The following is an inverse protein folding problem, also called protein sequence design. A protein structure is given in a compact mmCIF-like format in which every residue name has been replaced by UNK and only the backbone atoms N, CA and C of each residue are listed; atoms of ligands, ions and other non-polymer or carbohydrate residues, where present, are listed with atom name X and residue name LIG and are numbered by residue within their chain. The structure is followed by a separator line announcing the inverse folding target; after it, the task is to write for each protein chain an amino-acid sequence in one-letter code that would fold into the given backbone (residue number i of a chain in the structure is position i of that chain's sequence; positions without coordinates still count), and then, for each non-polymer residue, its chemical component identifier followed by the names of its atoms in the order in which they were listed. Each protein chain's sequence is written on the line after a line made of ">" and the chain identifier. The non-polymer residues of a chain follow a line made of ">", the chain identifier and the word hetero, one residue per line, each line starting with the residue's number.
data_IF_994072637905
#
_entry.id   IF_994072637905
#
_cell.length_a   1.000
_cell.length_b   1.000
_cell.length_c   1.000
_cell.angle_alpha   90.00
_cell.angle_beta   90.00
_cell.angle_gamma   90.00
#
_symmetry.space_group_name_H-M   'P 1'
#
loop_
_entity.id
_entity.type
_entity.pdbx_description
1 polymer ?
2 non-polymer ?
3 non-polymer ?
4 non-polymer ?
5 water ?
#
# COMPACT_ATOMS: atom_id res chain seq x y z
N UNK A 3 -15.76 17.02 -11.30
CA UNK A 3 -16.95 16.35 -11.91
C UNK A 3 -16.49 15.14 -12.76
N UNK A 4 -15.41 15.28 -13.52
CA UNK A 4 -14.87 14.29 -14.49
C UNK A 4 -14.62 12.91 -13.88
N UNK A 5 -14.60 11.87 -14.71
CA UNK A 5 -14.53 10.45 -14.25
C UNK A 5 -13.24 10.20 -13.46
N UNK A 6 -12.09 10.61 -13.98
CA UNK A 6 -10.74 10.41 -13.39
C UNK A 6 -10.64 11.05 -11.99
N UNK A 7 -11.16 12.25 -11.81
CA UNK A 7 -11.17 12.98 -10.52
C UNK A 7 -12.01 12.17 -9.52
N UNK A 8 -13.16 11.71 -9.96
CA UNK A 8 -14.14 10.99 -9.13
C UNK A 8 -13.54 9.64 -8.70
N UNK A 9 -12.90 8.94 -9.63
CA UNK A 9 -12.21 7.67 -9.36
C UNK A 9 -11.02 7.95 -8.42
N UNK A 10 -10.27 9.03 -8.65
CA UNK A 10 -9.15 9.41 -7.73
C UNK A 10 -9.67 9.78 -6.32
N UNK A 11 -10.90 10.30 -6.18
CA UNK A 11 -11.47 10.61 -4.84
C UNK A 11 -11.87 9.29 -4.14
N UNK A 12 -12.37 8.32 -4.90
CA UNK A 12 -12.55 6.94 -4.38
C UNK A 12 -11.22 6.41 -3.86
N UNK A 13 -10.14 6.52 -4.63
CA UNK A 13 -8.78 6.03 -4.21
C UNK A 13 -8.36 6.75 -2.92
N UNK A 14 -8.63 8.05 -2.86
CA UNK A 14 -8.25 8.88 -1.69
C UNK A 14 -9.02 8.37 -0.45
N UNK A 15 -10.28 8.01 -0.65
CA UNK A 15 -11.13 7.45 0.42
C UNK A 15 -10.55 6.18 0.93
N UNK A 16 -10.17 5.29 0.02
CA UNK A 16 -9.52 3.98 0.32
C UNK A 16 -8.26 4.26 1.14
N UNK A 17 -7.41 5.13 0.62
CA UNK A 17 -6.14 5.52 1.26
C UNK A 17 -6.43 5.94 2.71
N UNK A 18 -7.40 6.84 2.89
CA UNK A 18 -7.81 7.36 4.20
C UNK A 18 -8.23 6.19 5.09
N UNK A 19 -9.01 5.25 4.57
CA UNK A 19 -9.44 4.06 5.35
C UNK A 19 -8.22 3.19 5.71
N UNK A 20 -7.32 2.94 4.78
CA UNK A 20 -6.13 2.07 5.02
C UNK A 20 -5.32 2.66 6.18
N UNK A 21 -5.29 3.98 6.32
CA UNK A 21 -4.51 4.70 7.36
C UNK A 21 -5.36 4.95 8.62
N UNK A 22 -6.61 4.47 8.67
CA UNK A 22 -7.55 4.77 9.78
C UNK A 22 -7.28 3.81 10.95
N UNK A 23 -7.77 4.17 12.13
CA UNK A 23 -7.66 3.41 13.38
C UNK A 23 -8.38 2.07 13.24
N UNK A 24 -9.47 2.00 12.48
CA UNK A 24 -10.19 0.74 12.15
C UNK A 24 -9.21 -0.39 11.77
N UNK A 25 -8.19 -0.12 10.96
CA UNK A 25 -7.26 -1.13 10.39
C UNK A 25 -5.85 -1.04 10.98
N UNK A 26 -5.62 -0.22 12.02
CA UNK A 26 -4.27 0.09 12.57
C UNK A 26 -3.56 -1.16 13.10
N UNK A 27 -4.28 -2.16 13.61
CA UNK A 27 -3.65 -3.35 14.26
C UNK A 27 -2.85 -4.15 13.22
N UNK A 28 -3.35 -4.22 11.97
CA UNK A 28 -2.66 -4.92 10.86
C UNK A 28 -2.04 -3.95 9.84
N UNK A 29 -2.40 -2.67 9.79
CA UNK A 29 -1.94 -1.76 8.70
C UNK A 29 -0.58 -1.14 9.01
N UNK A 30 -0.13 -1.17 10.26
CA UNK A 30 0.97 -0.31 10.78
C UNK A 30 2.31 -0.65 10.12
N UNK A 31 2.66 -1.91 9.76
CA UNK A 31 3.91 -2.18 9.04
C UNK A 31 4.00 -1.51 7.66
N UNK A 32 2.90 -0.97 7.14
CA UNK A 32 2.79 -0.40 5.76
C UNK A 32 2.70 1.13 5.82
N UNK A 33 2.71 1.73 7.03
CA UNK A 33 2.57 3.20 7.24
C UNK A 33 3.79 3.93 6.69
N UNK A 34 4.99 3.35 6.82
CA UNK A 34 6.27 4.05 6.57
C UNK A 34 7.17 3.14 5.73
N UNK A 35 8.16 3.72 5.02
CA UNK A 35 9.15 2.91 4.31
C UNK A 35 9.74 1.88 5.26
N UNK A 36 9.89 0.65 4.77
CA UNK A 36 10.72 -0.37 5.44
C UNK A 36 12.12 0.24 5.67
N UNK A 37 12.50 0.38 6.94
CA UNK A 37 13.85 0.80 7.37
C UNK A 37 14.69 -0.46 7.55
N UNK A 38 15.32 -0.91 6.46
CA UNK A 38 15.98 -2.24 6.37
C UNK A 38 17.10 -2.30 7.40
N UNK A 39 17.87 -1.20 7.51
CA UNK A 39 19.01 -1.07 8.45
C UNK A 39 18.51 -1.29 9.88
N UNK A 40 17.50 -0.51 10.29
CA UNK A 40 16.93 -0.52 11.65
C UNK A 40 16.42 -1.92 12.01
N UNK A 41 15.90 -2.66 11.03
CA UNK A 41 15.20 -3.97 11.25
C UNK A 41 16.16 -5.15 11.05
N UNK A 42 17.43 -4.91 10.70
CA UNK A 42 18.45 -5.94 10.40
C UNK A 42 18.22 -6.65 9.06
N UNK A 43 17.45 -6.08 8.13
CA UNK A 43 17.09 -6.74 6.84
C UNK A 43 18.07 -6.30 5.74
N UNK A 44 19.35 -6.67 5.86
CA UNK A 44 20.46 -6.09 5.05
C UNK A 44 20.40 -6.61 3.61
N UNK A 45 19.51 -7.56 3.32
CA UNK A 45 19.23 -8.07 1.95
C UNK A 45 17.94 -7.47 1.34
N UNK A 46 17.26 -6.53 2.02
CA UNK A 46 15.92 -6.04 1.61
C UNK A 46 15.98 -5.41 0.22
N UNK A 47 16.93 -4.47 0.04
CA UNK A 47 17.08 -3.62 -1.16
C UNK A 47 17.80 -4.38 -2.29
N UNK A 48 18.31 -5.59 -2.00
CA UNK A 48 18.79 -6.57 -3.01
C UNK A 48 17.62 -7.37 -3.58
N UNK A 49 16.54 -7.53 -2.81
CA UNK A 49 15.37 -8.38 -3.18
C UNK A 49 14.26 -7.49 -3.73
N UNK A 50 14.02 -6.35 -3.06
CA UNK A 50 12.96 -5.37 -3.38
C UNK A 50 13.56 -4.20 -4.15
N UNK A 51 13.24 -4.11 -5.45
CA UNK A 51 13.77 -3.09 -6.37
C UNK A 51 12.96 -1.79 -6.30
N UNK A 52 11.66 -1.88 -5.97
CA UNK A 52 10.74 -0.72 -5.92
C UNK A 52 10.01 -0.69 -4.59
N UNK A 53 10.65 -0.21 -3.51
CA UNK A 53 9.98 -0.13 -2.21
C UNK A 53 8.73 0.74 -2.28
N UNK A 54 7.69 0.41 -1.51
CA UNK A 54 6.44 1.22 -1.47
C UNK A 54 5.80 1.04 -0.10
N UNK A 55 5.05 2.07 0.30
CA UNK A 55 4.45 2.22 1.64
C UNK A 55 3.31 3.26 1.56
N UNK A 56 2.41 3.25 2.53
CA UNK A 56 1.21 4.12 2.45
C UNK A 56 1.59 5.59 2.56
N UNK A 57 2.72 5.94 3.19
CA UNK A 57 3.15 7.34 3.35
C UNK A 57 3.57 7.87 1.96
N UNK A 58 4.26 7.06 1.16
CA UNK A 58 4.69 7.43 -0.21
C UNK A 58 3.44 7.60 -1.07
N UNK A 59 2.48 6.70 -0.94
CA UNK A 59 1.22 6.75 -1.74
C UNK A 59 0.54 8.06 -1.36
N UNK A 60 0.45 8.36 -0.08
CA UNK A 60 -0.19 9.60 0.42
C UNK A 60 0.52 10.83 -0.14
N UNK A 61 1.87 10.86 -0.09
CA UNK A 61 2.71 11.92 -0.70
C UNK A 61 2.36 12.10 -2.18
N UNK A 62 2.26 11.01 -2.94
CA UNK A 62 2.01 11.04 -4.40
C UNK A 62 0.59 11.54 -4.69
N UNK A 63 -0.42 11.10 -3.91
CA UNK A 63 -1.79 11.64 -3.98
C UNK A 63 -1.79 13.16 -3.68
N UNK A 64 -1.11 13.61 -2.62
CA UNK A 64 -1.06 15.04 -2.19
C UNK A 64 -0.35 15.89 -3.27
N UNK A 65 0.62 15.31 -3.96
CA UNK A 65 1.42 16.01 -5.00
C UNK A 65 0.73 15.92 -6.37
N UNK A 66 -0.44 15.27 -6.46
CA UNK A 66 -1.18 15.05 -7.73
C UNK A 66 -0.30 14.24 -8.72
N UNK A 67 0.48 13.31 -8.18
CA UNK A 67 1.39 12.42 -8.96
C UNK A 67 0.55 11.46 -9.80
N UNK A 68 -0.48 10.86 -9.19
CA UNK A 68 -1.37 9.83 -9.78
C UNK A 68 -2.28 10.48 -10.82
N UNK A 69 -2.21 10.01 -12.07
CA UNK A 69 -3.04 10.53 -13.19
C UNK A 69 -4.36 9.76 -13.29
N UNK A 70 -4.43 8.55 -12.73
CA UNK A 70 -5.66 7.70 -12.73
C UNK A 70 -5.64 6.75 -11.53
N UNK A 71 -6.78 6.05 -11.29
CA UNK A 71 -6.98 5.04 -10.23
C UNK A 71 -5.99 3.86 -10.39
N UNK A 72 -5.83 3.37 -11.63
CA UNK A 72 -4.95 2.23 -12.03
C UNK A 72 -3.51 2.47 -11.52
N UNK A 73 -3.00 3.70 -11.61
CA UNK A 73 -1.65 4.11 -11.14
C UNK A 73 -1.58 4.00 -9.59
N UNK A 74 -2.61 4.49 -8.90
CA UNK A 74 -2.77 4.40 -7.43
C UNK A 74 -2.78 2.92 -7.02
N UNK A 75 -3.65 2.11 -7.62
CA UNK A 75 -3.76 0.65 -7.32
C UNK A 75 -2.39 -0.02 -7.49
N UNK A 76 -1.68 0.29 -8.59
CA UNK A 76 -0.38 -0.34 -8.91
C UNK A 76 0.62 -0.11 -7.77
N UNK A 77 0.62 1.09 -7.17
CA UNK A 77 1.49 1.39 -6.00
C UNK A 77 1.01 0.58 -4.79
N UNK A 78 -0.28 0.58 -4.49
CA UNK A 78 -0.77 -0.14 -3.28
C UNK A 78 -0.45 -1.63 -3.43
N UNK A 79 -0.62 -2.20 -4.63
CA UNK A 79 -0.41 -3.64 -4.86
C UNK A 79 1.07 -4.00 -4.82
N UNK A 80 1.95 -3.10 -5.28
CA UNK A 80 3.42 -3.21 -5.22
C UNK A 80 3.89 -3.35 -3.78
N UNK A 81 3.39 -2.51 -2.90
CA UNK A 81 3.61 -2.59 -1.45
C UNK A 81 3.30 -4.01 -0.94
N UNK A 82 2.16 -4.56 -1.33
CA UNK A 82 1.74 -5.90 -0.87
C UNK A 82 2.69 -6.95 -1.51
N UNK A 83 2.95 -6.83 -2.81
CA UNK A 83 3.81 -7.78 -3.58
C UNK A 83 5.20 -7.82 -2.93
N UNK A 84 5.75 -6.66 -2.56
CA UNK A 84 7.08 -6.53 -1.89
C UNK A 84 7.05 -7.33 -0.58
N UNK A 85 5.98 -7.22 0.18
CA UNK A 85 5.81 -7.95 1.46
C UNK A 85 5.83 -9.46 1.19
N UNK A 86 5.08 -9.94 0.17
CA UNK A 86 4.94 -11.36 -0.21
C UNK A 86 6.24 -11.91 -0.81
N UNK A 87 7.01 -11.08 -1.50
CA UNK A 87 8.28 -11.53 -2.09
C UNK A 87 9.35 -11.66 -1.00
N UNK A 88 9.46 -10.68 -0.08
CA UNK A 88 10.60 -10.64 0.87
C UNK A 88 10.37 -11.59 2.04
N UNK A 89 9.17 -11.60 2.60
CA UNK A 89 8.91 -12.22 3.90
C UNK A 89 8.49 -13.68 3.72
N UNK A 90 8.92 -14.58 4.64
CA UNK A 90 8.40 -15.95 4.70
C UNK A 90 6.87 -15.93 4.79
N UNK A 91 6.17 -16.81 4.04
CA UNK A 91 4.72 -16.74 3.93
C UNK A 91 3.97 -17.01 5.25
N UNK A 92 4.67 -17.41 6.31
CA UNK A 92 4.11 -17.73 7.65
C UNK A 92 4.45 -16.62 8.67
N UNK A 93 5.10 -15.53 8.27
CA UNK A 93 5.41 -14.37 9.15
C UNK A 93 4.14 -13.52 9.34
N UNK A 94 3.95 -12.96 10.53
CA UNK A 94 2.75 -12.16 10.87
C UNK A 94 2.58 -11.01 9.86
N UNK A 95 3.67 -10.37 9.44
CA UNK A 95 3.61 -9.21 8.50
C UNK A 95 2.88 -9.64 7.22
N UNK A 96 2.98 -10.92 6.83
CA UNK A 96 2.32 -11.42 5.59
C UNK A 96 0.81 -11.58 5.83
N UNK A 97 0.45 -12.07 7.00
CA UNK A 97 -0.95 -12.22 7.48
C UNK A 97 -1.58 -10.82 7.51
N UNK A 98 -0.85 -9.86 8.06
CA UNK A 98 -1.32 -8.45 8.19
C UNK A 98 -1.49 -7.84 6.80
N UNK A 99 -0.55 -8.10 5.88
CA UNK A 99 -0.62 -7.65 4.47
C UNK A 99 -1.89 -8.22 3.81
N UNK A 100 -2.13 -9.54 3.96
CA UNK A 100 -3.31 -10.29 3.44
C UNK A 100 -4.61 -9.58 3.87
N UNK A 101 -4.71 -9.23 5.15
CA UNK A 101 -5.91 -8.58 5.76
C UNK A 101 -6.09 -7.17 5.21
N UNK A 102 -5.02 -6.39 5.13
CA UNK A 102 -5.08 -5.03 4.56
C UNK A 102 -5.39 -5.11 3.07
N UNK A 103 -4.84 -6.09 2.34
CA UNK A 103 -5.11 -6.21 0.87
C UNK A 103 -6.59 -6.55 0.70
N UNK A 104 -7.14 -7.41 1.55
CA UNK A 104 -8.57 -7.79 1.50
C UNK A 104 -9.41 -6.51 1.60
N UNK A 105 -9.04 -5.59 2.48
CA UNK A 105 -9.74 -4.28 2.63
C UNK A 105 -9.60 -3.51 1.32
N UNK A 106 -8.37 -3.36 0.84
CA UNK A 106 -8.06 -2.61 -0.40
C UNK A 106 -8.90 -3.17 -1.56
N UNK A 107 -8.82 -4.48 -1.79
CA UNK A 107 -9.36 -5.11 -3.03
C UNK A 107 -10.87 -4.94 -3.02
N UNK A 108 -11.54 -5.15 -1.88
CA UNK A 108 -13.02 -5.10 -1.83
C UNK A 108 -13.54 -3.66 -2.02
N UNK A 109 -12.86 -2.66 -1.47
CA UNK A 109 -13.31 -1.26 -1.71
C UNK A 109 -12.90 -0.78 -3.12
N UNK A 110 -11.70 -1.14 -3.60
CA UNK A 110 -11.23 -0.76 -4.95
C UNK A 110 -12.23 -1.27 -5.99
N UNK A 111 -12.74 -2.49 -5.77
CA UNK A 111 -13.72 -3.15 -6.67
C UNK A 111 -14.98 -2.28 -6.78
N UNK A 112 -15.28 -1.45 -5.78
CA UNK A 112 -16.55 -0.68 -5.75
C UNK A 112 -16.32 0.64 -6.46
N UNK A 113 -15.27 0.76 -7.26
CA UNK A 113 -14.94 2.08 -7.80
C UNK A 113 -16.03 2.52 -8.75
N UNK A 114 -16.48 3.78 -8.66
CA UNK A 114 -17.45 4.32 -9.60
C UNK A 114 -16.91 4.21 -11.04
N UNK A 115 -17.72 3.68 -11.95
CA UNK A 115 -17.47 3.64 -13.42
C UNK A 115 -18.46 4.57 -14.13
X LIG B 1 -8.15 -10.77 -2.30
X LIG B 1 -6.90 -10.28 -1.86
X LIG B 1 -9.23 -10.50 -1.33
X LIG B 1 -9.10 -11.30 -0.17
X LIG C 1 6.38 8.09 -10.62
X LIG C 1 7.33 8.89 -9.95
X LIG C 1 6.09 8.58 -11.99
X LIG C 1 5.49 9.86 -12.04
X LIG D 1 10.23 -16.45 1.38
X LIG D 1 11.34 -16.11 2.17
X LIG D 1 10.14 -15.66 0.13
X LIG D 1 8.88 -15.75 -0.51
X LIG E 1 9.35 -6.99 7.58
X LIG E 1 9.55 -6.86 9.97
X LIG E 1 5.86 -6.00 11.19
X LIG E 1 4.79 -6.80 11.56
X LIG E 1 4.94 -7.77 12.53
X LIG E 1 6.19 -7.94 13.11
X LIG E 1 6.28 -4.04 5.10
X LIG E 1 6.98 -4.50 6.28
X LIG E 1 7.86 -5.49 6.25
X LIG E 1 8.08 -6.11 5.21
X LIG E 1 8.47 -5.94 7.54
X LIG E 1 9.91 -7.48 8.83
X LIG E 1 8.69 -5.80 10.01
X LIG E 1 8.27 -5.26 11.31
X LIG E 1 7.11 -6.11 11.79
X LIG E 1 6.62 -8.82 14.07
X LIG E 1 7.95 -8.58 14.33
X LIG E 1 8.40 -7.56 13.55
X LIG E 1 7.29 -7.13 12.75
X LIG E 1 8.09 -5.30 8.85
X LIG E 1 7.32 -4.35 8.92
X LIG E 1 10.87 -8.61 8.95
X LIG E 1 11.57 -8.66 9.96
X LIG E 1 10.94 -9.55 8.01
X LIG E 1 11.89 -10.65 8.14
X LIG E 1 11.97 -11.62 7.03
X LIG E 1 11.37 -12.01 8.34
X LIG F 1 -9.17 15.99 -8.08
X LIG F 1 -10.40 16.71 -7.98
X LIG F 1 -9.23 14.65 -7.42
X LIG F 1 -8.14 14.50 -6.52
X LIG F 1 -8.47 13.82 -5.31
X LIG F 1 -7.23 13.43 -4.59
X LIG F 1 -6.84 14.37 -3.60
#
# INVERSE_FOLDING_TARGET
>A
GSMGKLSEQLKHCNGILKELLSKKHAAYAWPFYKPVDASALGLHDYHDIIKHPMDLSTVKRKMENRDYRDAQEFAADVRLMFSNCYKYNPPDHDVVAMARKLQDVFEFRYAKMPD
>B hetero
1 EDO C1 O1 C2 O2
>C hetero
1 EDO C1 O1 C2 O2
>D hetero
1 EDO C1 O1 C2 O2
>E hetero
1 QD5 C10 C13 C20 C22 C24 C26 C01 N05 C07 O08 C09 C12 N15 C16 C19 N27 C29 C31 C33 C34 O35 C36 O37 N38 C40 C42 C45
>F hetero
1 PEG C1 O1 C2 O2 C3 C4 O4
#
